data_IF_263888345097
#
_entry.id   IF_263888345097
#
_cell.length_a   1.000
_cell.length_b   1.000
_cell.length_c   1.000
_cell.angle_alpha   90.00
_cell.angle_beta   90.00
_cell.angle_gamma   90.00
#
_symmetry.space_group_name_H-M   'P 1'
#
loop_
_entity.id
_entity.type
_entity.pdbx_description
1 polymer ?
#
# COMPACT_ATOMS: atom_id res chain seq x y z
N UNK A 1 -2.99 2.91 12.45
CA UNK A 1 -1.58 2.47 12.14
C UNK A 1 -1.56 1.45 10.95
N UNK A 2 -2.21 0.89 9.94
CA UNK A 2 -2.39 -0.34 8.69
C UNK A 2 -1.51 0.77 7.60
N UNK A 3 -2.23 2.33 7.34
CA UNK A 3 -1.23 3.07 6.93
C UNK A 3 -0.43 3.84 6.64
N UNK A 4 -0.27 3.87 8.44
CA UNK A 4 1.59 4.33 8.36
C UNK A 4 2.65 3.27 8.36
N UNK A 5 1.76 1.62 8.68
CA UNK A 5 3.24 0.91 8.12
C UNK A 5 3.20 0.80 6.90
N UNK A 6 2.24 0.90 6.24
CA UNK A 6 2.32 0.86 4.65
C UNK A 6 2.92 1.77 3.69
N UNK A 7 3.74 3.02 4.86
CA UNK A 7 3.78 4.39 4.32
C UNK A 7 5.60 3.82 3.57
N UNK A 8 6.66 3.35 4.48
CA UNK A 8 7.39 2.43 4.53
C UNK A 8 7.85 1.45 2.85
N UNK A 9 6.89 1.02 2.72
CA UNK A 9 6.67 -0.35 1.58
C UNK A 9 6.19 0.57 0.35
N UNK A 10 5.28 1.64 0.25
CA UNK A 10 5.19 2.17 -0.68
C UNK A 10 6.34 3.16 -1.46
N UNK A 11 7.32 3.91 -0.43
CA UNK A 11 8.27 4.19 -0.56
C UNK A 11 9.35 3.79 -1.22
N UNK A 12 9.59 2.38 -0.76
CA UNK A 12 10.87 1.62 -0.90
C UNK A 12 10.13 1.47 -2.61
N UNK A 13 9.24 0.72 -2.78
CA UNK A 13 8.19 0.04 -4.10
C UNK A 13 8.10 1.24 -4.98
N UNK A 14 9.03 2.55 -4.62
CA UNK A 14 9.21 3.63 -5.83
C UNK A 14 7.95 4.65 -5.75
N UNK A 15 6.63 4.33 -4.86
CA UNK A 15 5.15 4.70 -4.91
C UNK A 15 5.52 6.31 -3.52
N UNK A 16 4.47 7.08 -4.33
CA UNK A 16 3.97 8.22 -3.34
C UNK A 16 2.44 8.17 -2.69
N UNK A 17 2.42 7.76 -1.83
CA UNK A 17 0.87 8.03 -1.41
C UNK A 17 0.18 9.64 -1.40
N UNK A 18 -0.51 9.86 -2.63
CA UNK A 18 -1.15 11.53 -2.83
C UNK A 18 -2.50 11.55 -2.35
N UNK A 19 -3.66 10.34 -1.99
CA UNK A 19 -4.66 10.45 -1.46
C UNK A 19 -5.05 9.74 -0.66
N UNK A 20 -5.83 9.90 0.62
CA UNK A 20 -6.67 8.41 1.13
C UNK A 20 -8.20 9.17 1.21
N UNK A 21 -8.98 8.60 0.38
CA UNK A 21 -10.24 9.35 0.16
C UNK A 21 -11.54 8.42 0.57
N UNK A 22 -12.14 9.05 1.94
CA UNK A 22 -13.40 7.79 2.43
C UNK A 22 -14.43 7.68 1.03
N UNK A 23 -15.05 6.53 1.25
CA UNK A 23 -15.90 6.66 0.10
C UNK A 23 -17.41 5.35 0.89
N UNK A 24 -18.38 6.04 0.45
CA UNK A 24 -19.78 5.25 1.06
C UNK A 24 -19.71 4.12 0.09
N UNK A 25 -20.24 3.29 0.34
CA UNK A 25 -20.53 1.80 -0.78
C UNK A 25 -21.79 1.37 -0.48
N UNK A 26 -22.70 1.86 -1.36
CA UNK A 26 -23.94 1.70 -0.74
C UNK A 26 -24.20 0.13 -0.13
N UNK A 27 -25.10 -0.22 0.68
CA UNK A 27 -25.75 -1.53 1.36
C UNK A 27 -24.73 -1.83 2.03
N UNK A 28 -23.25 -1.40 2.33
CA UNK A 28 -22.03 -1.77 3.32
C UNK A 28 -22.15 -0.58 4.31
N UNK A 29 -22.42 -1.37 5.33
CA UNK A 29 -22.29 -0.66 6.71
C UNK A 29 -21.26 -0.83 7.57
N UNK A 30 -20.04 -0.37 6.78
CA UNK A 30 -18.69 -0.26 6.96
C UNK A 30 -17.94 0.88 6.22
N UNK A 31 -16.87 1.11 6.94
CA UNK A 31 -16.03 2.69 6.23
C UNK A 31 -15.38 1.96 5.41
N UNK A 32 -14.97 2.72 4.00
CA UNK A 32 -14.19 2.15 3.02
C UNK A 32 -13.29 3.65 2.74
N UNK A 33 -12.16 3.80 1.80
CA UNK A 33 -10.94 4.49 1.55
C UNK A 33 -10.36 3.85 0.33
N UNK A 34 -10.49 4.56 -0.62
CA UNK A 34 -9.35 4.51 -1.76
C UNK A 34 -8.25 5.10 -1.18
N UNK A 35 -7.46 4.08 -1.68
CA UNK A 35 -5.72 5.18 -1.29
C UNK A 35 -4.77 4.73 -2.87
N UNK A 36 -5.14 6.17 -3.40
CA UNK A 36 -4.17 6.56 -4.50
C UNK A 36 -2.88 6.61 -3.98
N UNK A 37 -1.86 6.26 -4.66
CA UNK A 37 -0.83 5.87 -4.95
C UNK A 37 -0.22 6.12 -6.52
N UNK A 38 0.82 7.37 -6.41
CA UNK A 38 1.36 7.76 -7.51
C UNK A 38 2.75 6.84 -7.45
N UNK A 39 2.69 6.32 -9.06
CA UNK A 39 3.95 5.87 -9.05
C UNK A 39 5.38 6.96 -9.60
N UNK A 40 6.45 7.21 -9.09
CA UNK A 40 7.35 8.57 -8.99
C UNK A 40 8.62 8.13 -9.14
N UNK A 41 9.15 6.62 -8.80
CA UNK A 41 10.36 5.87 -9.40
C UNK A 41 9.97 5.08 -9.79
N UNK A 42 11.23 4.09 -10.30
CA UNK A 42 11.21 2.52 -10.79
C UNK A 42 11.19 1.92 -9.80
N UNK A 43 10.03 0.86 -9.68
CA UNK A 43 10.49 -0.34 -8.42
C UNK A 43 11.50 -0.98 -8.87
N UNK A 44 12.12 -1.33 -7.37
CA UNK A 44 13.40 -1.81 -7.78
C UNK A 44 13.44 -3.58 -7.95
N UNK A 45 14.65 -3.80 -8.45
CA UNK A 45 14.56 -5.41 -9.26
C UNK A 45 14.40 -5.98 -8.46
N UNK A 46 14.56 -6.04 -7.11
CA UNK A 46 14.82 -6.83 -6.45
C UNK A 46 12.73 -7.23 -6.10
N UNK A 47 12.11 -6.51 -6.47
CA UNK A 47 10.47 -6.68 -6.30
C UNK A 47 10.21 -7.10 -8.19
N UNK A 48 8.82 -8.14 -7.77
CA UNK A 48 8.36 -8.63 -6.57
C UNK A 48 9.37 -9.04 -5.96
N UNK A 49 8.97 -9.76 -4.69
CA UNK A 49 9.98 -10.79 -3.92
C UNK A 49 9.45 -12.35 -4.38
N UNK A 50 10.09 -12.97 -4.04
CA UNK A 50 9.22 -14.49 -4.38
C UNK A 50 8.33 -15.05 -3.69
N UNK A 51 7.80 -15.82 -4.56
CA UNK A 51 6.34 -16.27 -4.20
C UNK A 51 5.73 -16.74 -2.62
N UNK A 52 5.00 -15.92 -2.17
CA UNK A 52 4.58 -16.13 -0.94
C UNK A 52 5.31 -15.29 0.57
N UNK A 53 6.04 -14.57 -0.09
CA UNK A 53 6.57 -13.48 0.74
C UNK A 53 6.45 -12.04 1.11
N UNK A 54 5.80 -12.10 0.12
CA UNK A 54 4.84 -10.69 0.37
C UNK A 54 3.70 -11.28 1.76
N UNK A 55 3.14 -12.35 1.57
CA UNK A 55 2.06 -12.36 2.56
C UNK A 55 2.80 -12.76 3.96
N UNK A 56 4.05 -13.67 4.28
CA UNK A 56 4.91 -14.54 5.03
C UNK A 56 5.74 -13.18 6.07
N UNK A 57 5.87 -12.44 5.53
CA UNK A 57 6.99 -10.80 5.54
C UNK A 57 6.41 -9.78 4.79
N UNK A 58 5.65 -9.28 5.32
CA UNK A 58 5.19 -7.89 4.49
C UNK A 58 6.09 -6.83 4.55
N UNK A 59 6.30 -5.81 3.68
CA UNK A 59 7.58 -4.79 4.11
C UNK A 59 6.22 -3.78 4.64
N UNK A 60 7.06 -3.00 5.38
CA UNK A 60 6.65 -1.99 6.51
C UNK A 60 6.04 -2.37 7.79
N UNK A 61 5.68 -3.93 7.85
CA UNK A 61 5.76 -3.85 9.41
C UNK A 61 7.08 -4.17 9.88
N UNK A 62 7.25 -3.51 11.06
CA UNK A 62 8.91 -3.67 12.09
C UNK A 62 7.89 -4.70 13.36
#
# INVERSE_FOLDING_TARGET
DEYIDARRAIDLLGGETTRLAPVEVPFLDAERYVVLIKKVDRTPQQYPRSQGLARKRPLGEE
#
